data_IF_425703801261
#
_entry.id   IF_425703801261
#
_cell.length_a   1.000
_cell.length_b   1.000
_cell.length_c   1.000
_cell.angle_alpha   90.00
_cell.angle_beta   90.00
_cell.angle_gamma   90.00
#
_symmetry.space_group_name_H-M   'P 1'
#
loop_
_entity.id
_entity.type
_entity.pdbx_description
1 polymer ?
#
# COMPACT_ATOMS: atom_id res chain seq x y z
N UNK A 1 -11.26 1.85 1.26
CA UNK A 1 -11.63 0.88 2.22
C UNK A 1 -12.74 0.35 2.60
N UNK A 2 -13.94 0.91 1.38
CA UNK A 2 -15.17 0.54 1.57
C UNK A 2 -15.18 -1.25 1.21
N UNK A 3 -14.52 -1.51 0.16
CA UNK A 3 -14.44 -2.77 0.37
C UNK A 3 -14.11 -3.77 1.22
N UNK A 4 -12.97 -3.50 1.55
CA UNK A 4 -12.66 -4.38 2.96
C UNK A 4 -13.66 -4.25 4.08
N UNK A 5 -13.87 -3.23 4.25
CA UNK A 5 -15.37 -3.04 5.24
C UNK A 5 -16.44 -4.00 4.71
N UNK A 6 -16.86 -3.76 3.80
CA UNK A 6 -18.06 -4.83 3.18
C UNK A 6 -17.27 -5.99 3.21
N UNK A 7 -16.29 -6.90 2.82
CA UNK A 7 -15.86 -8.01 2.32
C UNK A 7 -15.41 -8.72 3.58
N UNK A 8 -15.19 -8.91 4.50
CA UNK A 8 -14.26 -9.50 5.90
C UNK A 8 -14.07 -11.03 6.05
N UNK A 9 -15.33 -11.76 5.36
CA UNK A 9 -14.93 -13.58 5.61
C UNK A 9 -14.32 -14.15 4.98
N UNK A 10 -13.46 -13.27 3.78
CA UNK A 10 -12.91 -13.87 2.81
C UNK A 10 -11.73 -13.33 2.58
N UNK A 11 -10.55 -14.00 1.93
CA UNK A 11 -9.48 -13.06 0.88
C UNK A 11 -10.11 -12.28 0.38
N UNK A 12 -9.42 -10.88 0.13
CA UNK A 12 -9.57 -9.97 -1.16
C UNK A 12 -8.24 -9.69 -1.72
N UNK A 13 -8.43 -10.21 -3.14
CA UNK A 13 -7.13 -10.40 -4.27
C UNK A 13 -7.76 -9.22 -5.07
N UNK A 14 -7.02 -8.08 -5.05
CA UNK A 14 -7.37 -7.05 -6.43
C UNK A 14 -6.58 -7.66 -7.55
N UNK A 15 -7.13 -7.99 -8.99
CA UNK A 15 -6.86 -8.12 -9.62
C UNK A 15 -6.68 -6.93 -10.91
N UNK A 16 -6.11 -7.34 -12.14
CA UNK A 16 -5.90 -5.92 -13.15
C UNK A 16 -5.85 -4.48 -12.39
N UNK A 17 -5.07 -3.70 -13.32
CA UNK A 17 -4.83 -2.40 -12.86
C UNK A 17 -3.62 -1.78 -12.35
N UNK A 18 -2.70 -3.01 -11.15
CA UNK A 18 -1.55 -2.66 -11.16
C UNK A 18 -0.65 -2.13 -12.42
N UNK A 19 -0.30 -1.29 -12.44
CA UNK A 19 0.29 -0.85 -13.62
C UNK A 19 2.08 -0.16 -12.56
N UNK A 20 2.13 -0.47 -11.97
CA UNK A 20 3.43 0.01 -11.25
C UNK A 20 3.28 -0.51 -9.21
N UNK A 21 4.75 0.17 -8.80
CA UNK A 21 4.95 -0.50 -7.24
C UNK A 21 3.83 0.53 -6.35
N UNK A 22 3.73 1.18 -6.93
CA UNK A 22 2.62 2.34 -5.71
C UNK A 22 1.29 1.92 -5.75
N UNK A 23 1.17 1.45 -6.91
CA UNK A 23 -0.71 1.13 -7.31
C UNK A 23 -0.59 -0.46 -6.08
N UNK A 24 0.60 -1.29 -6.11
CA UNK A 24 0.74 -2.83 -5.43
C UNK A 24 0.46 -2.28 -3.74
N UNK A 25 1.26 -0.80 -3.42
CA UNK A 25 1.73 -0.55 -2.09
C UNK A 25 -0.18 -0.24 -1.52
N UNK A 26 -0.29 0.70 -2.48
CA UNK A 26 -1.94 1.09 -2.37
C UNK A 26 -2.93 0.19 -1.98
N UNK A 27 -2.93 -0.78 -2.91
CA UNK A 27 -4.54 -1.68 -2.98
C UNK A 27 -3.67 -2.90 -0.85
N UNK A 28 -2.92 -2.84 -0.82
CA UNK A 28 -2.30 -3.63 0.25
C UNK A 28 -2.92 -2.63 1.81
N UNK A 29 -2.22 -1.63 1.71
CA UNK A 29 -2.75 -0.36 2.39
C UNK A 29 -4.06 -0.08 2.84
N UNK A 30 -4.83 -0.18 1.71
CA UNK A 30 -6.46 -0.25 1.95
C UNK A 30 -7.16 -1.58 2.25
N UNK A 31 -6.58 -2.20 2.65
CA UNK A 31 -7.02 -3.52 3.26
C UNK A 31 -6.56 -4.92 2.46
N UNK A 32 -6.36 -4.93 1.07
CA UNK A 32 -5.85 -6.28 0.14
C UNK A 32 -5.37 -7.15 1.13
N UNK A 33 -5.74 -8.32 0.69
CA UNK A 33 -5.40 -9.58 1.05
C UNK A 33 -4.14 -10.06 0.33
N UNK A 34 -4.04 -9.61 -1.30
CA UNK A 34 -3.06 -9.73 -2.12
C UNK A 34 -3.28 -9.03 -3.10
N UNK A 35 -2.42 -8.86 -4.14
CA UNK A 35 -2.65 -8.25 -5.30
C UNK A 35 -2.24 -9.44 -6.78
N UNK A 36 -2.97 -9.92 -7.67
CA UNK A 36 -2.65 -10.56 -8.71
C UNK A 36 -2.60 -9.30 -9.64
N UNK A 37 -0.94 -10.01 -10.80
CA UNK A 37 -0.77 -9.16 -11.83
C UNK A 37 0.48 -9.72 -12.69
N UNK A 38 0.03 -9.31 -14.12
CA UNK A 38 1.28 -9.78 -15.13
C UNK A 38 1.66 -8.56 -15.94
N UNK A 39 0.46 -7.76 -16.31
CA UNK A 39 0.78 -7.11 -18.05
C UNK A 39 1.95 -6.02 -17.07
N UNK A 40 2.03 -5.59 -15.75
CA UNK A 40 2.22 -4.29 -14.92
C UNK A 40 4.26 -4.62 -15.25
N UNK A 41 4.06 -5.67 -15.22
CA UNK A 41 5.44 -6.79 -14.93
C UNK A 41 5.81 -7.51 -16.31
N UNK A 42 5.18 -8.05 -17.18
CA UNK A 42 5.41 -8.53 -18.26
C UNK A 42 5.80 -7.58 -19.28
N UNK A 43 5.06 -6.43 -19.29
CA UNK A 43 5.28 -4.95 -20.01
C UNK A 43 6.68 -4.04 -19.77
N UNK A 44 7.18 -4.16 -18.67
CA UNK A 44 7.83 -3.50 -18.26
C UNK A 44 9.53 -3.86 -19.03
N UNK A 45 9.99 -2.37 -18.95
CA UNK A 45 11.29 -2.26 -19.85
C UNK A 45 12.55 -3.29 -19.13
N UNK A 46 12.27 -3.52 -18.19
CA UNK A 46 12.89 -4.50 -17.04
C UNK A 46 12.27 -4.94 -16.42
N UNK A 47 11.47 -6.56 -17.04
CA UNK A 47 10.46 -7.20 -15.90
C UNK A 47 11.12 -7.75 -14.55
N UNK A 48 12.38 -8.38 -14.62
CA UNK A 48 12.67 -9.11 -13.66
C UNK A 48 12.95 -7.84 -12.38
N UNK A 49 13.88 -6.80 -12.86
CA UNK A 49 13.62 -5.53 -11.73
C UNK A 49 12.17 -5.30 -11.25
N UNK A 50 11.15 -5.16 -12.22
CA UNK A 50 9.87 -4.85 -11.95
C UNK A 50 9.03 -5.65 -10.73
N UNK A 51 9.67 -7.20 -11.13
CA UNK A 51 8.91 -8.29 -10.30
C UNK A 51 9.58 -7.58 -8.73
N UNK A 52 10.66 -7.21 -8.78
CA UNK A 52 12.08 -7.08 -7.61
C UNK A 52 10.97 -5.43 -7.04
N UNK A 53 10.71 -5.29 -7.41
CA UNK A 53 9.73 -3.80 -6.99
C UNK A 53 8.42 -3.98 -6.53
N UNK A 54 7.95 -4.82 -7.68
CA UNK A 54 6.28 -5.30 -7.07
C UNK A 54 6.55 -5.91 -5.73
N UNK A 55 7.39 -6.74 -5.48
CA UNK A 55 8.06 -7.89 -4.51
C UNK A 55 7.58 -6.36 -3.01
N UNK A 56 8.68 -5.87 -2.92
CA UNK A 56 8.79 -4.77 -1.96
C UNK A 56 7.69 -4.31 -1.74
N UNK A 57 6.98 -3.90 -2.66
CA UNK A 57 5.75 -2.82 -2.64
C UNK A 57 4.46 -3.29 -2.16
N UNK A 58 4.30 -4.70 -2.54
CA UNK A 58 3.41 -5.90 -1.18
C UNK A 58 3.49 -6.17 -0.27
N UNK A 59 5.18 -6.14 0.23
CA UNK A 59 5.50 -6.67 1.52
C UNK A 59 5.25 -4.99 2.07
N UNK A 60 6.24 -3.82 1.72
CA UNK A 60 5.81 -2.32 2.56
C UNK A 60 4.20 -2.25 2.77
N UNK A 61 3.34 -1.94 1.51
CA UNK A 61 2.08 -2.22 1.53
C UNK A 61 1.20 -2.88 3.03
N UNK A 62 1.61 -4.10 3.00
CA UNK A 62 1.04 -4.97 4.06
C UNK A 62 1.20 -4.46 5.64
N UNK A 63 2.77 -4.84 5.57
CA UNK A 63 3.16 -3.93 6.95
C UNK A 63 2.52 -2.37 7.05
N UNK A 64 2.59 -1.71 6.35
CA UNK A 64 1.68 -0.41 6.38
C UNK A 64 0.55 -0.02 6.96
N UNK A 65 -0.48 -1.28 6.21
CA UNK A 65 -1.69 -1.60 6.79
C UNK A 65 -1.57 -2.28 8.21
N UNK A 66 -0.73 -3.36 8.61
CA UNK A 66 -0.69 -3.52 10.12
C UNK A 66 0.13 -2.65 10.78
N UNK A 67 0.93 -2.03 10.80
CA UNK A 67 1.13 -0.90 11.51
C UNK A 67 0.23 0.40 11.64
N UNK A 68 -1.13 0.53 11.00
CA UNK A 68 -1.35 1.39 11.03
C UNK A 68 -1.35 2.71 10.88
N UNK A 69 -1.40 3.00 9.68
CA UNK A 69 -0.41 4.57 9.00
C UNK A 69 -1.48 5.54 9.88
N UNK A 70 -0.60 6.83 10.42
CA UNK A 70 -1.09 7.63 11.06
C UNK A 70 -2.26 8.34 9.92
N UNK A 71 -3.52 9.02 10.92
CA UNK A 71 -4.60 9.71 10.21
C UNK A 71 -4.60 11.03 9.35
N UNK A 72 -4.65 11.17 8.06
CA UNK A 72 -4.03 12.21 7.40
C UNK A 72 -5.52 13.34 7.55
N UNK A 73 -4.21 14.18 8.22
CA UNK A 73 -5.11 15.54 8.40
C UNK A 73 -5.56 16.20 7.44
N UNK A 74 -6.53 16.64 7.21
CA UNK A 74 -6.72 17.77 5.85
C UNK A 74 -5.57 18.67 6.22
N UNK A 75 -5.32 19.43 7.14
CA UNK A 75 -4.99 20.50 7.66
C UNK A 75 -3.35 20.61 8.47
N UNK A 76 -2.15 20.92 8.07
CA UNK A 76 -1.11 21.10 8.72
C UNK A 76 -1.39 21.47 10.39
N UNK A 77 -1.78 20.73 11.33
CA UNK A 77 -1.38 21.17 12.65
C UNK A 77 0.15 20.25 13.06
N UNK A 78 1.11 20.72 13.49
CA UNK A 78 2.21 20.17 13.87
C UNK A 78 2.11 19.01 14.50
N UNK A 79 2.63 18.00 13.71
CA UNK A 79 2.43 16.55 14.66
C UNK A 79 3.92 16.26 15.90
N UNK A 80 4.50 17.38 16.09
CA UNK A 80 5.06 17.29 16.76
C UNK A 80 4.63 18.42 18.34
N UNK A 81 4.39 17.97 19.26
CA UNK A 81 4.10 18.66 20.51
C UNK A 81 5.40 19.50 20.63
N UNK A 82 5.33 20.91 20.55
CA UNK A 82 6.29 21.77 21.14
C UNK A 82 6.83 21.51 22.48
N UNK A 83 6.10 20.83 22.95
CA UNK A 83 6.13 20.45 24.69
C UNK A 83 7.74 19.42 25.42
N UNK A 84 8.78 19.73 24.64
CA UNK A 84 10.04 19.05 25.29
C UNK A 84 11.53 19.39 23.84
N UNK A 85 10.84 20.71 23.41
CA UNK A 85 12.12 21.16 22.82
C UNK A 85 12.71 22.41 23.10
N UNK A 86 12.86 22.96 24.90
CA UNK A 86 13.59 23.43 25.70
C UNK A 86 14.70 22.51 26.57
N UNK A 87 15.59 21.91 25.76
CA UNK A 87 16.83 22.31 26.64
C UNK A 87 18.25 21.97 25.84
#
# INVERSE_FOLDING_TARGET
RILREVITGVPLILDAGVGTASDATIALELGADAVLMNTGIAGAQDPVLMAEAMKHAVIAGRQAYLAGRMQRKLYATASSPLEGAMR
#
